data_IF_278100131974
#
_entry.id   IF_278100131974
#
_cell.length_a   1.000
_cell.length_b   1.000
_cell.length_c   1.000
_cell.angle_alpha   90.00
_cell.angle_beta   90.00
_cell.angle_gamma   90.00
#
_symmetry.space_group_name_H-M   'P 1'
#
loop_
_entity.id
_entity.type
_entity.pdbx_description
1 polymer ?
#
# COMPACT_ATOMS: atom_id res chain seq x y z
N UNK A 1 -28.78 -23.07 -8.90
CA UNK A 1 -28.23 -22.99 -8.06
C UNK A 1 -27.71 -24.53 -7.58
N UNK A 2 -26.70 -24.95 -7.81
CA UNK A 2 -26.47 -26.17 -6.57
C UNK A 2 -25.21 -25.68 -5.82
N UNK A 3 -25.79 -26.36 -4.42
CA UNK A 3 -25.01 -26.46 -3.30
C UNK A 3 -24.87 -27.58 -2.68
N UNK A 4 -23.75 -28.19 -2.37
CA UNK A 4 -23.37 -29.23 -1.30
C UNK A 4 -22.47 -28.71 -0.48
N UNK A 5 -22.98 -28.65 1.22
CA UNK A 5 -22.67 -28.56 2.44
C UNK A 5 -23.44 -29.04 3.22
N UNK A 6 -23.13 -28.50 4.39
CA UNK A 6 -23.90 -28.81 5.35
C UNK A 6 -24.66 -27.07 5.90
N UNK A 7 -25.58 -27.22 6.68
CA UNK A 7 -27.57 -26.97 6.88
C UNK A 7 -27.55 -26.68 7.93
N UNK A 8 -28.00 -25.40 8.52
CA UNK A 8 -28.97 -25.43 10.24
C UNK A 8 -30.12 -25.67 10.00
N UNK A 9 -30.37 -25.98 11.21
CA UNK A 9 -32.16 -26.16 11.21
C UNK A 9 -33.28 -25.84 10.63
N UNK A 10 -32.91 -24.48 10.30
CA UNK A 10 -34.09 -24.07 9.38
C UNK A 10 -33.78 -24.43 8.05
N UNK A 11 -32.59 -24.93 7.51
CA UNK A 11 -32.35 -25.24 6.57
C UNK A 11 -31.17 -24.31 5.49
N UNK A 12 -31.23 -23.00 6.01
CA UNK A 12 -29.99 -22.32 5.35
C UNK A 12 -28.69 -22.81 4.99
N UNK A 13 -27.86 -22.43 4.34
CA UNK A 13 -26.45 -22.97 4.24
C UNK A 13 -25.56 -22.04 5.78
N UNK A 14 -25.03 -23.35 6.39
CA UNK A 14 -24.29 -22.87 7.28
C UNK A 14 -23.04 -23.96 7.38
N UNK A 15 -21.76 -23.70 8.23
CA UNK A 15 -20.27 -25.04 8.37
C UNK A 15 -20.05 -24.39 7.00
N UNK A 16 -19.43 -25.68 6.58
CA UNK A 16 -18.42 -25.60 4.74
C UNK A 16 -19.43 -25.60 3.88
N UNK A 17 -18.91 -25.60 2.71
CA UNK A 17 -19.97 -25.89 1.83
C UNK A 17 -19.28 -25.17 0.46
N UNK A 18 -19.51 -25.55 -0.70
CA UNK A 18 -19.64 -26.01 -1.65
C UNK A 18 -20.77 -24.91 -2.50
N UNK A 19 -21.21 -23.77 -3.48
CA UNK A 19 -22.14 -23.42 -4.69
C UNK A 19 -21.54 -23.15 -5.77
N UNK A 20 -22.28 -23.99 -6.86
CA UNK A 20 -22.80 -23.20 -8.00
C UNK A 20 -23.44 -22.26 -8.25
N UNK A 21 -23.45 -21.04 -8.64
CA UNK A 21 -23.88 -19.71 -8.84
C UNK A 21 -24.59 -19.81 -10.61
N UNK A 22 -25.83 -19.04 -10.74
CA UNK A 22 -26.35 -19.11 -11.45
C UNK A 22 -25.59 -18.37 -12.89
N UNK A 23 -24.70 -17.79 -12.42
CA UNK A 23 -24.20 -16.81 -13.55
C UNK A 23 -22.55 -17.75 -13.97
N UNK A 24 -22.48 -18.98 -13.38
CA UNK A 24 -21.33 -19.52 -13.45
C UNK A 24 -20.37 -19.48 -12.63
N UNK A 25 -20.59 -19.06 -11.83
CA UNK A 25 -19.08 -18.68 -10.66
C UNK A 25 -19.59 -19.77 -9.20
N UNK A 26 -17.97 -19.87 -9.08
CA UNK A 26 -18.53 -21.30 -7.50
C UNK A 26 -17.70 -20.44 -6.53
N UNK A 27 -18.57 -20.49 -5.44
CA UNK A 27 -17.89 -20.25 -3.70
C UNK A 27 -17.90 -22.14 -3.14
N UNK A 28 -16.53 -22.11 -2.56
CA UNK A 28 -16.25 -22.68 -1.52
C UNK A 28 -15.58 -22.68 -0.28
N UNK A 29 -16.57 -22.66 0.90
CA UNK A 29 -15.63 -21.74 2.19
C UNK A 29 -17.05 -22.12 3.14
N UNK A 30 -16.45 -21.17 4.18
CA UNK A 30 -17.76 -20.99 5.33
C UNK A 30 -18.75 -19.69 5.22
N UNK A 31 -20.33 -20.59 5.84
CA UNK A 31 -21.05 -20.13 5.62
C UNK A 31 -21.94 -19.75 6.63
N UNK A 32 -22.59 -19.01 7.15
CA UNK A 32 -23.17 -18.72 8.54
C UNK A 32 -24.26 -17.85 8.09
N UNK A 33 -25.73 -18.70 8.77
CA UNK A 33 -26.94 -18.28 8.57
C UNK A 33 -27.44 -17.70 7.06
N UNK A 34 -26.86 -18.87 6.10
CA UNK A 34 -27.37 -18.45 4.60
C UNK A 34 -25.97 -17.73 3.69
N UNK A 35 -25.29 -16.94 4.67
CA UNK A 35 -24.27 -16.21 4.18
C UNK A 35 -22.80 -16.37 3.98
N UNK A 36 -21.99 -16.14 3.27
CA UNK A 36 -20.77 -16.67 3.18
C UNK A 36 -20.38 -15.50 4.65
N UNK A 37 -19.68 -16.22 5.64
CA UNK A 37 -19.07 -15.84 6.48
C UNK A 37 -17.62 -16.53 6.93
N UNK A 38 -16.33 -15.98 7.50
CA UNK A 38 -15.24 -16.70 7.51
C UNK A 38 -14.42 -16.94 6.51
N UNK A 39 -13.23 -18.13 6.22
CA UNK A 39 -12.52 -18.42 5.18
C UNK A 39 -13.27 -18.93 3.92
N UNK A 40 -12.94 -18.18 2.58
CA UNK A 40 -13.63 -19.16 1.81
C UNK A 40 -12.83 -18.17 0.44
N UNK A 41 -12.90 -18.91 -0.90
CA UNK A 41 -13.05 -19.07 -2.22
C UNK A 41 -13.69 -19.19 -3.28
N UNK A 42 -13.82 -17.63 -3.76
CA UNK A 42 -14.86 -17.36 -4.56
C UNK A 42 -14.35 -17.13 -5.80
N UNK A 43 -14.68 -18.11 -7.21
CA UNK A 43 -13.91 -18.25 -8.48
C UNK A 43 -14.71 -17.39 -9.25
N UNK A 44 -14.48 -16.69 -10.29
CA UNK A 44 -15.23 -15.87 -11.27
C UNK A 44 -15.27 -16.86 -12.40
N UNK A 45 -16.52 -16.76 -13.09
CA UNK A 45 -16.20 -17.37 -14.85
C UNK A 45 -15.37 -16.54 -15.45
N UNK A 46 -15.23 -15.49 -15.34
CA UNK A 46 -14.31 -14.39 -15.60
C UNK A 46 -12.67 -14.50 -15.59
N UNK A 47 -12.62 -16.08 -14.78
CA UNK A 47 -11.41 -15.97 -14.15
C UNK A 47 -10.48 -15.38 -13.06
N UNK A 48 -11.17 -14.27 -12.76
CA UNK A 48 -10.98 -13.83 -11.56
C UNK A 48 -11.26 -14.73 -10.48
N UNK A 49 -9.99 -14.85 -9.13
CA UNK A 49 -10.77 -15.56 -8.18
C UNK A 49 -9.82 -14.70 -6.56
N UNK A 50 -11.07 -14.31 -5.65
CA UNK A 50 -10.48 -14.21 -4.28
C UNK A 50 -10.60 -15.23 -3.31
N UNK A 51 -9.66 -15.21 -2.48
CA UNK A 51 -9.22 -16.39 -1.51
C UNK A 51 -8.94 -15.65 -0.50
N UNK A 52 -10.23 -15.97 1.22
CA UNK A 52 -10.09 -14.86 2.22
C UNK A 52 -10.83 -14.64 2.71
N UNK A 53 -11.43 -13.75 3.92
CA UNK A 53 -12.63 -13.60 5.04
C UNK A 53 -13.34 -12.89 4.08
N UNK A 54 -14.64 -14.06 5.12
CA UNK A 54 -16.01 -13.00 4.27
C UNK A 54 -16.79 -12.63 5.98
N UNK A 55 -17.64 -11.76 5.84
CA UNK A 55 -18.36 -11.29 6.38
C UNK A 55 -19.69 -11.13 6.22
N UNK A 56 -20.90 -11.78 5.94
CA UNK A 56 -22.00 -11.23 5.63
C UNK A 56 -22.46 -11.25 4.45
N UNK A 57 -21.58 -11.94 3.44
CA UNK A 57 -21.47 -12.25 1.69
C UNK A 57 -20.36 -11.16 1.42
N UNK A 58 -19.92 -10.21 2.23
CA UNK A 58 -18.72 -9.06 1.27
C UNK A 58 -17.17 -9.77 2.11
N UNK A 59 -16.52 -9.29 1.13
CA UNK A 59 -15.02 -9.77 1.38
C UNK A 59 -14.75 -8.98 2.59
N UNK A 60 -13.88 -9.18 3.74
CA UNK A 60 -13.55 -8.55 4.57
C UNK A 60 -12.28 -9.15 5.30
N UNK A 61 -11.42 -8.72 6.37
CA UNK A 61 -9.94 -9.30 6.57
C UNK A 61 -8.97 -9.65 5.99
N UNK A 62 -8.46 -10.47 5.66
CA UNK A 62 -7.16 -11.10 4.82
C UNK A 62 -7.50 -11.41 3.82
N UNK A 63 -7.23 -10.96 2.66
CA UNK A 63 -7.76 -11.39 1.66
C UNK A 63 -6.54 -11.75 0.10
N UNK A 64 -6.25 -12.41 -0.73
CA UNK A 64 -5.66 -12.42 -1.70
C UNK A 64 -6.82 -12.39 -2.98
N UNK A 65 -6.67 -11.29 -3.77
CA UNK A 65 -7.99 -11.23 -4.98
C UNK A 65 -6.67 -11.24 -6.70
N UNK A 66 -7.08 -12.40 -7.27
CA UNK A 66 -6.23 -12.41 -8.24
C UNK A 66 -7.25 -12.09 -9.79
N UNK A 67 -6.37 -11.12 -10.28
CA UNK A 67 -7.82 -10.34 -11.48
C UNK A 67 -7.37 -11.11 -12.62
N UNK A 68 -8.18 -10.65 -13.50
CA UNK A 68 -8.27 -11.76 -15.15
C UNK A 68 -7.11 -11.34 -15.71
N UNK A 69 -6.16 -10.35 -15.76
CA UNK A 69 -5.17 -10.14 -16.10
C UNK A 69 -4.18 -10.39 -16.16
N UNK A 70 -3.66 -11.13 -14.87
CA UNK A 70 -3.09 -11.86 -13.95
C UNK A 70 -2.64 -10.69 -12.70
N UNK A 71 -2.96 -9.46 -12.75
CA UNK A 71 -2.55 -8.90 -10.95
C UNK A 71 -3.17 -9.33 -10.27
N UNK A 72 -2.45 -9.08 -9.03
CA UNK A 72 -3.02 -9.74 -7.88
C UNK A 72 -2.74 -8.73 -6.24
N UNK A 73 -4.40 -8.21 -5.80
CA UNK A 73 -3.52 -7.99 -4.50
C UNK A 73 -3.67 -8.90 -3.50
N UNK A 74 -3.06 -8.44 -1.70
CA UNK A 74 -2.61 -9.10 -1.45
C UNK A 74 -3.28 -8.26 -0.06
N UNK A 75 -3.97 -8.21 0.80
CA UNK A 75 -3.80 -7.44 2.25
C UNK A 75 -5.18 -7.45 2.56
N UNK A 76 -5.53 -6.37 3.68
CA UNK A 76 -6.89 -5.74 4.00
C UNK A 76 -7.85 -5.80 3.16
N UNK A 77 -9.37 -6.01 3.43
CA UNK A 77 -10.08 -5.67 2.77
C UNK A 77 -11.00 -5.59 4.26
N UNK A 78 -12.38 -4.02 3.42
CA UNK A 78 -13.38 -3.77 4.66
C UNK A 78 -14.45 -3.64 3.12
N UNK A 79 -15.95 -4.18 3.97
CA UNK A 79 -16.89 -3.79 3.22
C UNK A 79 -16.59 -4.48 1.19
N UNK A 80 -16.09 -5.28 1.10
CA UNK A 80 -15.54 -5.50 -0.45
C UNK A 80 -14.37 -4.75 -0.92
N UNK A 81 -14.05 -4.21 -0.49
CA UNK A 81 -13.16 -3.18 -0.02
C UNK A 81 -11.82 -2.86 -0.08
N UNK A 82 -10.16 -3.04 -1.23
CA UNK A 82 -9.65 -3.31 -0.50
C UNK A 82 -9.28 -1.68 0.64
N UNK A 83 -8.73 -1.84 1.81
CA UNK A 83 -8.58 -1.28 3.04
C UNK A 83 -7.34 -1.63 3.92
N UNK A 84 -7.00 -0.55 4.55
CA UNK A 84 -5.46 -1.04 5.53
C UNK A 84 -4.18 -1.26 5.00
N UNK A 85 -3.27 -2.34 5.24
CA UNK A 85 -2.55 -2.54 4.44
C UNK A 85 -2.26 -3.61 3.25
N UNK A 86 -1.64 -3.47 2.65
CA UNK A 86 -1.51 -4.59 1.11
C UNK A 86 -0.74 -3.93 0.15
N UNK A 87 -0.22 -5.38 -0.12
CA UNK A 87 0.60 -5.70 -1.69
C UNK A 87 0.23 -5.45 -2.56
N UNK A 88 -0.10 -4.77 -3.95
CA UNK A 88 -0.85 -4.74 -4.71
C UNK A 88 0.40 -4.99 -6.20
N UNK A 89 0.17 -6.24 -6.72
CA UNK A 89 1.65 -6.93 -8.14
C UNK A 89 0.75 -6.47 -9.13
N UNK A 90 1.52 -5.34 -9.95
CA UNK A 90 0.80 -5.07 -11.58
C UNK A 90 1.16 -6.19 -12.81
N UNK A 91 0.46 -5.96 -13.83
CA UNK A 91 1.00 -7.18 -14.93
C UNK A 91 2.12 -6.50 -15.39
N UNK A 92 2.63 -5.55 -15.30
CA UNK A 92 4.16 -5.04 -15.87
C UNK A 92 5.09 -5.49 -14.92
N UNK A 93 4.48 -5.91 -14.02
CA UNK A 93 5.57 -6.33 -12.84
C UNK A 93 5.96 -5.48 -11.52
N UNK A 94 5.31 -4.02 -11.55
CA UNK A 94 5.48 -3.17 -10.84
C UNK A 94 5.05 -3.54 -9.22
N UNK A 95 4.94 -2.70 -8.14
CA UNK A 95 4.83 -3.55 -7.09
C UNK A 95 4.35 -2.27 -6.06
N UNK A 96 3.30 -2.06 -5.29
CA UNK A 96 2.76 -0.55 -4.54
C UNK A 96 2.44 -1.67 -3.39
N UNK A 97 3.33 -1.28 -2.52
CA UNK A 97 3.30 -1.83 -0.61
C UNK A 97 3.12 -0.65 -0.05
N UNK A 98 1.92 -0.56 0.47
CA UNK A 98 0.89 0.48 1.24
C UNK A 98 -0.03 0.50 2.00
N UNK A 99 -0.31 1.48 2.20
CA UNK A 99 -2.17 1.83 2.94
C UNK A 99 -2.91 1.76 2.17
N UNK A 100 -3.86 1.43 1.86
CA UNK A 100 -4.94 1.44 1.28
C UNK A 100 -6.48 2.18 2.01
N UNK A 101 -7.25 2.81 0.84
CA UNK A 101 -8.62 3.16 1.70
C UNK A 101 -9.29 3.10 0.53
N UNK A 102 -11.16 2.66 0.68
CA UNK A 102 -11.79 2.61 -0.74
C UNK A 102 -11.29 2.71 -1.90
N UNK A 103 -10.90 0.99 -1.96
CA UNK A 103 -9.65 0.79 -3.62
C UNK A 103 -8.69 1.75 -3.69
N UNK A 104 -8.30 2.93 -3.29
CA UNK A 104 -7.54 3.37 -3.67
C UNK A 104 -6.04 3.59 -2.53
N UNK A 105 -5.16 3.58 -3.27
CA UNK A 105 -3.74 3.61 -2.67
C UNK A 105 -4.28 5.51 -1.94
N UNK A 106 -3.39 5.30 -0.59
CA UNK A 106 -4.02 6.26 0.41
C UNK A 106 -2.69 6.25 1.67
N UNK A 107 -2.37 7.27 2.58
CA UNK A 107 -1.20 6.91 3.42
C UNK A 107 0.09 6.62 2.79
N UNK A 108 0.98 5.72 4.08
CA UNK A 108 2.50 5.56 3.49
C UNK A 108 2.05 4.37 2.28
N UNK A 109 3.22 4.91 1.48
CA UNK A 109 3.40 3.49 0.72
C UNK A 109 4.32 3.67 0.19
N UNK A 110 5.32 2.58 -0.56
CA UNK A 110 6.35 2.22 -1.37
C UNK A 110 5.66 1.63 -3.38
N UNK A 111 6.49 2.18 -4.60
CA UNK A 111 5.77 2.02 -5.41
C UNK A 111 7.27 1.50 -6.16
N UNK A 112 7.45 0.58 -6.60
CA UNK A 112 8.64 -0.46 -7.44
C UNK A 112 8.26 -0.46 -9.07
N UNK A 113 9.22 0.75 -9.64
CA UNK A 113 9.27 0.08 -11.43
C UNK A 113 9.98 -0.57 -11.31
N UNK A 114 9.08 -1.72 -12.31
CA UNK A 114 10.27 -2.90 -12.40
C UNK A 114 11.37 -2.71 -13.71
N UNK A 115 10.69 -1.94 -14.63
CA UNK A 115 11.75 -1.64 -15.77
C UNK A 115 12.55 -1.17 -15.42
N UNK A 116 12.83 -0.04 -14.31
CA UNK A 116 13.84 0.86 -14.15
C UNK A 116 14.25 0.66 -13.10
N UNK A 117 13.82 -0.01 -11.95
CA UNK A 117 14.13 -0.49 -10.73
C UNK A 117 14.09 0.81 -9.89
N UNK A 118 13.33 1.59 -10.33
CA UNK A 118 13.01 2.94 -9.47
C UNK A 118 11.72 2.67 -8.01
N UNK A 119 12.46 2.97 -6.87
CA UNK A 119 11.61 3.19 -5.97
C UNK A 119 11.08 4.64 -5.40
N UNK A 120 9.62 4.87 -5.54
CA UNK A 120 8.99 6.08 -4.87
C UNK A 120 8.64 5.43 -3.23
N UNK A 121 8.76 6.26 -2.25
CA UNK A 121 8.63 6.13 -0.94
C UNK A 121 8.15 7.33 0.10
N UNK A 122 6.60 7.46 0.04
CA UNK A 122 5.92 8.95 0.48
C UNK A 122 4.75 8.46 0.75
N UNK A 123 4.11 9.77 0.70
CA UNK A 123 2.40 10.11 1.08
C UNK A 123 1.52 9.40 -0.32
N UNK A 124 0.70 9.07 -0.20
CA UNK A 124 -0.58 8.70 -1.16
C UNK A 124 -1.82 8.96 -1.06
N UNK A 125 -2.24 10.17 -1.52
CA UNK A 125 -3.60 10.85 -1.61
C UNK A 125 -4.37 10.63 -2.57
N UNK A 126 -5.47 9.73 -2.62
CA UNK A 126 -6.75 8.92 -3.67
C UNK A 126 -5.79 8.87 -4.93
N UNK A 127 -4.91 7.76 -4.53
CA UNK A 127 -3.97 6.96 -5.72
C UNK A 127 -3.05 7.79 -6.48
N UNK A 128 -2.70 9.10 -5.63
CA UNK A 128 -1.47 9.73 -5.90
C UNK A 128 -0.41 10.12 -5.67
N UNK A 129 0.95 10.61 -5.68
CA UNK A 129 2.17 10.52 -5.01
C UNK A 129 1.56 12.07 -4.59
N UNK A 130 2.07 12.66 -3.48
CA UNK A 130 1.81 13.87 -2.58
C UNK A 130 3.18 14.26 -1.00
N UNK A 131 3.10 15.22 -0.68
CA UNK A 131 3.70 15.54 0.09
C UNK A 131 5.25 14.82 -0.05
N UNK A 132 5.92 14.79 1.28
CA UNK A 132 6.99 14.27 1.44
C UNK A 132 7.17 12.73 1.04
N UNK A 133 8.39 12.41 0.19
CA UNK A 133 8.84 11.69 -0.26
C UNK A 133 10.23 11.50 -0.83
N UNK A 134 10.78 10.40 -0.59
CA UNK A 134 11.87 9.87 -1.46
C UNK A 134 11.68 8.72 -2.91
N UNK A 135 12.45 9.38 -3.99
CA UNK A 135 12.76 9.00 -5.07
C UNK A 135 14.09 8.46 -5.39
N UNK A 136 14.37 7.04 -5.51
CA UNK A 136 15.30 6.09 -5.30
C UNK A 136 15.65 5.65 -6.61
N UNK A 137 16.38 5.96 -7.04
CA UNK A 137 17.24 5.26 -8.72
C UNK A 137 18.80 5.36 -8.47
N UNK A 138 19.19 3.63 -9.08
CA UNK A 138 20.18 2.90 -8.54
C UNK A 138 21.41 3.68 -7.59
N UNK A 139 21.94 4.76 -7.25
CA UNK A 139 22.94 5.02 -6.52
C UNK A 139 22.84 6.19 -5.95
N UNK A 140 21.46 7.03 -6.29
CA UNK A 140 21.01 8.01 -5.83
C UNK A 140 19.67 8.35 -4.95
N UNK A 141 19.28 9.12 -4.76
CA UNK A 141 17.89 9.13 -4.22
C UNK A 141 17.54 10.61 -3.99
N UNK A 142 16.55 10.69 -4.57
CA UNK A 142 15.96 12.15 -4.58
C UNK A 142 15.14 12.54 -3.19
N UNK A 143 14.97 13.74 -2.29
CA UNK A 143 14.33 13.74 -1.26
C UNK A 143 13.75 15.19 -1.68
N UNK A 144 12.22 15.27 -1.36
CA UNK A 144 11.64 16.14 -1.51
C UNK A 144 10.10 15.92 -1.47
N UNK A 145 9.53 17.00 -2.06
CA UNK A 145 8.10 17.00 -1.93
C UNK A 145 7.15 17.30 -2.89
N UNK A 146 6.20 16.17 -3.60
CA UNK A 146 5.55 15.38 -4.61
C UNK A 146 3.80 16.30 -4.39
N UNK A 147 3.43 16.57 -5.94
CA UNK A 147 2.06 16.95 -5.91
C UNK A 147 1.38 16.68 -7.50
N UNK A 148 0.49 15.87 -7.48
CA UNK A 148 -0.09 15.17 -8.68
C UNK A 148 1.01 14.16 -9.41
N UNK A 149 1.99 13.64 -8.79
CA UNK A 149 3.09 13.02 -9.07
C UNK A 149 3.93 13.77 -9.27
N UNK A 150 4.18 14.63 -9.35
CA UNK A 150 5.42 15.33 -9.89
C UNK A 150 5.83 15.69 -8.67
N UNK A 151 7.69 16.26 -8.91
CA UNK A 151 8.41 16.29 -7.68
C UNK A 151 8.14 18.10 -8.03
N UNK A 152 8.35 19.16 -6.57
CA UNK A 152 7.93 20.17 -6.56
C UNK A 152 8.92 20.80 -5.73
N UNK A 153 8.86 22.17 -5.55
CA UNK A 153 9.63 23.11 -4.50
C UNK A 153 11.14 22.65 -4.54
N UNK A 154 11.61 22.70 -3.24
CA UNK A 154 12.62 22.18 -2.52
C UNK A 154 13.07 21.35 -2.05
N UNK A 155 14.03 20.41 -2.18
CA UNK A 155 14.30 19.26 -2.00
C UNK A 155 16.23 18.88 -2.66
N UNK A 156 16.52 17.81 -2.42
CA UNK A 156 18.07 17.37 -2.62
C UNK A 156 18.14 15.86 -3.18
N UNK A 157 19.53 16.07 -3.87
CA UNK A 157 19.58 14.46 -4.09
C UNK A 157 20.78 14.37 -3.37
N UNK A 158 20.49 13.00 -2.76
CA UNK A 158 21.96 12.24 -1.76
C UNK A 158 22.38 11.28 -3.16
N UNK A 159 23.71 10.90 -2.98
CA UNK A 159 24.66 10.01 -3.66
C UNK A 159 25.15 9.04 -2.61
N UNK A 160 25.20 7.92 -2.99
CA UNK A 160 25.99 6.99 -1.73
C UNK A 160 27.33 7.30 -1.56
N UNK A 161 28.00 8.13 -2.49
CA UNK A 161 29.07 8.73 -1.91
C UNK A 161 29.25 9.44 -1.03
N UNK A 162 28.14 10.41 -0.64
CA UNK A 162 28.03 10.93 0.71
C UNK A 162 28.00 12.53 0.13
N UNK A 163 27.73 12.81 -1.04
CA UNK A 163 27.35 14.17 -1.79
C UNK A 163 26.40 14.44 -1.76
N UNK A 164 25.55 15.25 -1.20
CA UNK A 164 24.15 16.09 -1.77
C UNK A 164 24.41 17.32 -2.21
N UNK A 165 23.44 17.35 -3.22
CA UNK A 165 22.89 18.50 -4.60
C UNK A 165 21.46 18.97 -3.87
N UNK A 166 21.24 20.60 -3.40
CA UNK A 166 19.92 20.95 -2.83
C UNK A 166 20.07 21.63 -3.87
N UNK A 167 18.60 21.83 -4.47
CA UNK A 167 17.78 22.79 -5.02
C UNK A 167 16.72 22.74 -5.23
N UNK A 168 16.17 22.84 -6.54
CA UNK A 168 14.50 22.99 -5.90
C UNK A 168 13.94 22.95 -7.71
N UNK A 169 12.40 21.84 -7.60
CA UNK A 169 11.70 21.45 -8.54
C UNK A 169 11.01 22.69 -9.03
N UNK A 170 10.80 23.17 -10.09
CA UNK A 170 9.83 24.00 -10.83
C UNK A 170 8.90 23.59 -11.89
N UNK A 171 8.24 23.70 -11.53
CA UNK A 171 6.87 23.02 -12.49
C UNK A 171 6.72 24.13 -13.72
N UNK A 172 6.85 23.62 -15.16
CA UNK A 172 7.36 24.57 -16.38
C UNK A 172 5.87 24.34 -16.97
N UNK A 173 4.98 25.20 -17.86
CA UNK A 173 3.84 25.16 -18.73
C UNK A 173 5.12 24.60 -20.01
N UNK A 174 4.58 23.77 -21.40
CA UNK A 174 5.28 23.70 -22.13
C UNK A 174 3.97 24.56 -23.12
N UNK A 175 4.92 25.53 -24.03
CA UNK A 175 4.39 26.32 -24.98
C UNK A 175 3.79 25.85 -26.26
N UNK A 176 2.01 25.58 -25.91
CA UNK A 176 1.37 25.50 -26.97
C UNK A 176 1.65 25.14 -28.03
N UNK A 177 1.70 24.20 -28.56
CA UNK A 177 1.79 23.79 -30.26
C UNK A 177 0.10 24.40 -31.38
N UNK A 178 0.74 25.53 -31.60
CA UNK A 178 -0.37 26.06 -32.36
C UNK A 178 -1.11 25.45 -33.72
N UNK A 179 -1.68 24.33 -33.51
CA UNK A 179 -2.43 24.12 -34.19
C UNK A 179 -3.62 23.15 -33.31
N UNK A 180 -5.30 23.81 -34.04
CA UNK A 180 -6.45 23.12 -34.19
C UNK A 180 -7.15 22.71 -32.98
N UNK A 181 -7.99 23.39 -32.63
CA UNK A 181 -9.60 23.39 -32.32
C UNK A 181 -10.30 21.90 -31.46
N UNK A 182 -10.58 21.95 -29.81
CA UNK A 182 -11.72 21.77 -29.17
C UNK A 182 -11.64 20.27 -28.67
N UNK A 183 -10.53 20.04 -28.42
CA UNK A 183 -10.08 19.14 -27.04
C UNK A 183 -9.18 19.65 -25.90
N UNK A 184 -10.41 19.57 -24.51
CA UNK A 184 -9.99 20.13 -23.69
C UNK A 184 -8.18 19.71 -23.28
N UNK A 185 -7.45 20.81 -23.66
CA UNK A 185 -5.66 21.22 -23.67
C UNK A 185 -5.25 20.59 -22.66
N UNK A 186 -4.88 19.48 -22.64
CA UNK A 186 -4.38 18.92 -21.46
C UNK A 186 -2.94 19.55 -21.38
N UNK A 187 -2.40 20.62 -20.54
CA UNK A 187 -1.27 21.33 -20.28
C UNK A 187 -0.61 20.73 -19.92
N UNK A 188 0.90 20.09 -20.68
CA UNK A 188 1.97 19.13 -20.29
C UNK A 188 2.90 20.06 -19.34
N UNK A 189 2.77 19.56 -18.17
CA UNK A 189 3.58 20.02 -17.16
C UNK A 189 4.68 19.58 -17.13
N UNK A 190 5.91 19.94 -17.28
CA UNK A 190 7.07 19.34 -16.78
C UNK A 190 8.25 19.75 -15.85
N UNK A 191 8.27 19.33 -14.79
CA UNK A 191 9.12 19.33 -13.88
C UNK A 191 10.78 19.89 -14.35
N UNK A 192 11.18 20.69 -14.16
CA UNK A 192 12.30 21.23 -13.95
C UNK A 192 13.48 21.60 -12.99
N UNK A 193 14.41 20.64 -12.74
CA UNK A 193 15.57 20.92 -11.43
C UNK A 193 16.27 21.99 -11.72
N UNK A 194 16.64 22.89 -10.54
CA UNK A 194 17.20 23.57 -10.49
C UNK A 194 18.31 23.42 -9.63
N UNK A 195 19.39 23.67 -9.43
CA UNK A 195 20.44 23.25 -8.70
C UNK A 195 20.95 24.32 -7.82
N UNK A 196 20.91 24.44 -6.61
CA UNK A 196 21.30 25.54 -6.20
C UNK A 196 22.69 25.73 -5.36
N UNK A 197 23.38 24.41 -4.82
CA UNK A 197 24.16 24.08 -3.91
C UNK A 197 24.88 22.51 -3.97
N UNK A 198 26.19 22.26 -3.32
CA UNK A 198 26.64 20.50 -3.55
C UNK A 198 27.15 20.37 -2.28
N UNK A 199 26.57 20.04 -0.92
CA UNK A 199 27.47 19.92 -0.04
C UNK A 199 28.91 19.18 -0.67
N UNK A 200 29.75 19.59 0.06
CA UNK A 200 31.08 18.99 -0.20
C UNK A 200 31.46 17.76 0.47
N UNK A 201 32.59 16.76 -0.03
CA UNK A 201 32.35 15.89 0.52
C UNK A 201 33.62 16.18 1.87
N UNK A 202 32.95 15.76 2.96
CA UNK A 202 33.61 15.49 3.93
C UNK A 202 34.16 14.50 4.06
N UNK A 203 35.87 14.71 3.42
CA UNK A 203 36.39 13.15 3.44
C UNK A 203 36.99 12.76 5.48
N UNK A 204 36.20 11.80 5.21
CA UNK A 204 36.16 11.10 6.38
C UNK A 204 37.92 11.12 6.63
N UNK A 205 37.98 11.74 7.72
CA UNK A 205 39.74 11.94 8.31
C UNK A 205 39.45 11.04 9.53
N UNK A 206 40.47 9.65 9.24
CA UNK A 206 40.44 9.10 10.49
C UNK A 206 41.28 9.90 11.85
N UNK A 207 40.07 9.79 12.97
CA UNK A 207 40.71 10.45 13.96
C UNK A 207 41.64 9.80 14.52
N UNK A 208 43.14 9.54 14.09
CA UNK A 208 44.27 8.82 14.98
C UNK A 208 43.98 9.42 16.28
N UNK A 209 43.46 8.11 17.15
CA UNK A 209 43.62 7.62 18.55
C UNK A 209 44.43 8.14 19.06
N UNK A 210 44.21 9.25 19.73
CA UNK A 210 45.00 9.71 20.86
C UNK A 210 45.41 8.34 22.02
N UNK A 211 46.67 7.86 22.05
CA UNK A 211 47.31 7.07 22.92
C UNK A 211 46.70 7.36 24.40
N UNK A 212 45.32 6.47 24.95
CA UNK A 212 45.41 7.11 26.00
C UNK A 212 46.75 6.60 27.08
N UNK A 213 46.98 7.84 27.89
CA UNK A 213 48.53 6.92 29.08
C UNK A 213 47.66 6.15 30.21
N UNK A 214 48.71 4.79 30.17
CA UNK A 214 48.33 3.53 31.21
C UNK A 214 47.40 4.01 32.22
N UNK A 215 47.05 3.63 32.73
CA UNK A 215 46.25 3.60 34.26
C UNK A 215 47.06 3.39 35.33
N UNK A 216 47.31 4.60 35.82
CA UNK A 216 47.33 4.04 37.49
C UNK A 216 46.44 3.61 38.43
N UNK A 217 46.88 2.20 39.41
CA UNK A 217 45.98 1.45 39.83
C UNK A 217 45.46 1.83 41.37
N UNK A 218 45.01 1.60 42.12
CA UNK A 218 44.63 0.90 43.45
C UNK A 218 43.45 1.92 44.32
N UNK A 219 42.74 1.10 45.13
CA UNK A 219 41.66 1.30 46.13
C UNK A 219 40.18 1.14 45.60
N UNK A 220 39.77 -0.33 45.91
CA UNK A 220 39.72 -0.42 47.20
C UNK A 220 38.28 0.27 47.77
N UNK A 221 37.26 0.30 48.22
CA UNK A 221 36.19 -1.46 49.20
C UNK A 221 34.87 -1.54 48.39
N UNK A 222 34.33 -2.90 48.64
CA UNK A 222 32.90 -3.17 48.23
C UNK A 222 32.05 -2.59 49.29
N UNK A 223 30.73 -3.79 49.96
CA UNK A 223 29.58 -4.00 49.07
C UNK A 223 28.68 -3.79 50.40
N UNK A 224 26.67 -3.32 49.61
CA UNK A 224 26.06 -3.52 50.31
C UNK A 224 24.68 -3.46 48.79
N UNK A 225 24.32 -4.47 48.63
CA UNK A 225 23.23 -5.42 49.39
C UNK A 225 21.58 -5.50 49.12
N UNK A 226 21.11 -5.75 48.17
CA UNK A 226 19.75 -6.49 48.21
C UNK A 226 18.45 -6.03 48.77
N UNK A 227 17.47 -6.75 47.74
CA UNK A 227 16.29 -7.49 48.16
C UNK A 227 15.22 -5.83 48.19
N UNK A 228 13.82 -5.84 47.55
CA UNK A 228 13.05 -7.54 47.09
C UNK A 228 11.71 -7.04 46.65
N UNK A 229 10.79 -7.26 45.48
CA UNK A 229 9.63 -8.41 45.75
C UNK A 229 8.57 -7.41 45.94
N UNK A 230 7.22 -6.65 44.81
CA UNK A 230 6.11 -6.34 45.22
C UNK A 230 4.94 -7.09 43.65
N UNK A 231 4.48 -7.82 43.47
CA UNK A 231 2.91 -7.80 42.81
C UNK A 231 2.40 -7.80 43.99
N UNK A 232 1.34 -7.84 43.83
CA UNK A 232 -0.07 -7.96 43.12
C UNK A 232 -1.46 -7.09 42.91
N UNK A 233 -1.90 -7.31 41.27
CA UNK A 233 -2.93 -7.43 40.96
C UNK A 233 -3.92 -6.54 41.13
N UNK A 234 -5.15 -6.31 40.30
CA UNK A 234 -6.34 -6.03 40.56
C UNK A 234 -6.96 -6.51 39.15
N UNK A 235 -8.33 -7.22 39.09
CA UNK A 235 -9.17 -7.41 38.01
C UNK A 235 -10.27 -6.30 38.31
N UNK A 236 -10.89 -6.27 37.01
CA UNK A 236 -12.62 -5.70 37.04
C UNK A 236 -13.07 -6.48 35.82
N UNK A 237 -14.30 -6.97 36.17
CA UNK A 237 -14.72 -7.84 35.38
C UNK A 237 -15.91 -7.21 34.09
N UNK A 238 -16.60 -8.19 33.13
CA UNK A 238 -17.43 -7.88 32.11
C UNK A 238 -18.71 -7.65 32.72
N UNK A 239 -19.77 -6.56 31.83
CA UNK A 239 -20.78 -7.20 31.47
C UNK A 239 -21.08 -7.34 29.95
N UNK A 240 -22.25 -7.69 29.62
CA UNK A 240 -23.18 -8.28 29.69
C UNK A 240 -24.46 -7.71 29.26
N UNK A 241 -24.78 -7.85 28.51
CA UNK A 241 -26.01 -7.33 27.67
C UNK A 241 -26.56 -8.77 26.62
N UNK A 242 -27.61 -9.08 27.07
CA UNK A 242 -29.04 -10.42 26.16
C UNK A 242 -29.60 -9.86 25.71
N UNK A 243 -29.98 -9.64 24.31
CA UNK A 243 -30.82 -9.12 23.19
C UNK A 243 -31.68 -10.27 22.40
N UNK A 244 -32.01 -11.18 22.93
CA UNK A 244 -32.82 -11.90 21.64
C UNK A 244 -33.69 -11.87 21.02
N UNK A 245 -34.21 -11.38 19.51
CA UNK A 245 -34.96 -11.34 19.01
C UNK A 245 -35.34 -12.39 17.80
N UNK A 246 -36.30 -13.41 17.56
CA UNK A 246 -36.82 -14.42 16.95
C UNK A 246 -36.72 -14.00 15.52
N UNK A 247 -36.59 -15.29 14.10
CA UNK A 247 -36.46 -15.06 13.00
C UNK A 247 -37.77 -15.11 12.37
N UNK A 248 -37.96 -13.87 11.52
CA UNK A 248 -38.54 -13.68 10.00
C UNK A 248 -38.22 -13.32 9.12
N UNK A 249 -38.31 -14.36 8.24
CA UNK A 249 -38.52 -14.40 6.71
C UNK A 249 -37.66 -14.59 5.90
N UNK A 250 -37.92 -15.92 5.14
CA UNK A 250 -37.07 -16.55 3.99
C UNK A 250 -36.57 -15.48 3.09
N UNK A 251 -36.19 -14.44 2.96
CA UNK A 251 -35.73 -13.73 1.58
C UNK A 251 -34.95 -14.55 1.37
N UNK A 252 -35.97 -14.51 0.03
CA UNK A 252 -35.11 -15.28 -1.11
C UNK A 252 -34.88 -14.05 -1.59
N UNK A 253 -33.02 -13.88 -1.63
CA UNK A 253 -32.23 -13.14 -1.50
C UNK A 253 -31.41 -14.16 -3.22
N UNK A 254 -32.20 -13.01 -4.54
CA UNK A 254 -32.01 -12.73 -5.34
C UNK A 254 -31.22 -12.12 -5.20
N UNK A 255 -29.56 -12.64 -5.62
CA UNK A 255 -28.45 -12.56 -5.93
C UNK A 255 -28.10 -11.01 -7.18
N UNK A 256 -28.90 -9.99 -6.61
CA UNK A 256 -28.55 -8.97 -7.66
C UNK A 256 -26.81 -8.33 -7.88
N UNK A 257 -26.14 -9.52 -8.48
CA UNK A 257 -25.23 -9.01 -8.97
C UNK A 257 -24.56 -7.81 -9.31
N UNK A 258 -24.21 -7.28 -8.89
CA UNK A 258 -23.97 -5.84 -9.68
C UNK A 258 -22.50 -6.13 -10.79
N UNK A 259 -22.75 -6.20 -11.59
CA UNK A 259 -21.87 -6.10 -12.59
C UNK A 259 -20.60 -6.16 -12.09
N UNK A 260 -19.82 -6.68 -11.40
CA UNK A 260 -18.33 -5.90 -10.69
C UNK A 260 -17.27 -6.00 -12.25
N UNK A 261 -17.89 -6.04 -13.77
CA UNK A 261 -17.78 -5.83 -14.80
C UNK A 261 -17.49 -4.49 -14.80
N UNK A 262 -17.87 -3.37 -14.15
CA UNK A 262 -18.13 -2.04 -14.25
C UNK A 262 -16.97 -0.94 -13.49
N UNK A 263 -16.14 -1.91 -12.51
CA UNK A 263 -15.16 -1.41 -11.67
C UNK A 263 -13.72 -1.78 -11.97
N UNK A 264 -13.78 -2.10 -12.89
CA UNK A 264 -12.26 -2.12 -13.86
C UNK A 264 -11.88 -1.33 -14.41
N UNK A 265 -12.39 0.09 -14.28
CA UNK A 265 -11.72 1.48 -14.34
C UNK A 265 -10.68 1.91 -13.06
N UNK A 266 -9.73 2.83 -13.50
CA UNK A 266 -9.15 3.36 -12.72
C UNK A 266 -7.82 2.50 -11.60
N UNK A 267 -6.91 1.97 -12.57
CA UNK A 267 -5.76 1.81 -11.98
C UNK A 267 -4.32 1.47 -12.82
N UNK A 268 -4.81 1.75 -14.32
CA UNK A 268 -4.05 1.79 -15.29
C UNK A 268 -2.89 2.84 -15.34
N UNK A 269 -2.14 2.64 -14.54
CA UNK A 269 -1.19 3.81 -14.27
C UNK A 269 0.19 3.31 -15.84
N UNK A 270 -0.51 4.01 -16.50
CA UNK A 270 0.66 3.91 -18.02
C UNK A 270 1.22 4.96 -18.07
N UNK A 271 2.41 5.03 -16.69
CA UNK A 271 3.12 6.44 -16.42
C UNK A 271 4.59 6.04 -16.53
N UNK A 272 5.06 6.42 -17.91
CA UNK A 272 6.10 6.45 -18.22
C UNK A 272 6.52 8.06 -17.54
N UNK A 273 7.17 7.92 -16.38
CA UNK A 273 7.83 8.86 -16.60
C UNK A 273 9.31 9.06 -17.04
N UNK A 274 9.12 9.91 -18.34
CA UNK A 274 10.29 10.26 -19.03
C UNK A 274 11.02 11.50 -18.10
N UNK A 275 12.11 10.98 -17.78
CA UNK A 275 13.11 11.75 -17.16
C UNK A 275 14.26 12.19 -17.96
N UNK A 276 14.28 13.27 -18.87
CA UNK A 276 15.03 13.81 -19.26
C UNK A 276 15.80 14.78 -18.68
N UNK A 277 16.69 14.20 -18.26
CA UNK A 277 18.15 14.57 -17.65
C UNK A 277 19.00 15.62 -18.86
N UNK A 278 18.78 16.78 -19.14
CA UNK A 278 19.93 17.60 -20.03
C UNK A 278 21.22 17.37 -19.20
N UNK A 279 22.06 16.79 -20.20
CA UNK A 279 23.70 16.71 -19.86
C UNK A 279 23.90 18.21 -19.81
N UNK A 280 24.61 18.12 -18.42
CA UNK A 280 24.99 19.57 -17.87
C UNK A 280 26.31 19.67 -18.83
N UNK A 281 25.97 21.31 -19.58
CA UNK A 281 27.28 21.74 -20.16
C UNK A 281 27.90 22.43 -19.69
N UNK A 282 28.68 21.49 -18.59
CA UNK A 282 29.91 22.35 -18.09
C UNK A 282 31.30 22.30 -19.33
N UNK A 283 30.99 23.52 -19.98
CA UNK A 283 32.48 24.00 -20.60
C UNK A 283 33.39 24.43 -19.78
N UNK A 284 34.59 23.41 -19.95
CA UNK A 284 35.46 24.09 -19.26
C UNK A 284 36.74 24.41 -21.01
#
# INVERSE_FOLDING_TARGET
>A
MEYEGERNEVGERHGHGKARLPNGDTYEGSYEFGKRHGQGTYKFKNGARYTGDYVKNKKHGQGTFIYPDGSRYEGEWADDQRHGQGVYYYVNNDTYTGEWFNHQRHGQGTYLYAETGSKYVGTWVHGQQEGAAELIHLNHRYQGKFMNKNPVGPGKYVFDIGCEQHGEYRLTDTERGEEEEEEETLVNIVPKWKALNITELALWTPTLSEEQPPPEGQGQEEPQGLTGVGDPSEDIQAEGFEGELEPRGADEDVDTFRQESQENSYDIDQGNLNFDEEPSDLQD
#
